data_IF_423688379104
#
_entry.id   IF_423688379104
#
_cell.length_a   1.000
_cell.length_b   1.000
_cell.length_c   1.000
_cell.angle_alpha   90.00
_cell.angle_beta   90.00
_cell.angle_gamma   90.00
#
_symmetry.space_group_name_H-M   'P 1'
#
loop_
_entity.id
_entity.type
_entity.pdbx_description
1 polymer ?
#
# COMPACT_ATOMS: atom_id res chain seq x y z
N UNK A 1 47.02 53.88 51.40
CA UNK A 1 47.95 54.64 51.35
C UNK A 1 48.38 54.87 49.73
N UNK A 2 48.08 56.33 49.64
CA UNK A 2 48.12 56.60 48.11
C UNK A 2 48.05 55.91 46.48
N UNK A 3 47.09 56.75 45.72
CA UNK A 3 46.58 57.24 44.81
C UNK A 3 48.13 58.09 43.76
N UNK A 4 48.20 57.42 42.74
CA UNK A 4 48.86 58.35 41.64
C UNK A 4 48.27 58.43 40.13
N UNK A 5 47.61 59.11 39.59
CA UNK A 5 47.06 59.53 38.61
C UNK A 5 48.29 60.05 37.69
N UNK A 6 48.16 59.42 36.50
CA UNK A 6 49.32 59.96 34.99
C UNK A 6 48.16 60.36 34.52
N UNK A 7 48.08 61.36 34.29
CA UNK A 7 47.94 62.29 33.12
C UNK A 7 48.56 62.64 31.81
N UNK A 8 48.29 61.76 31.01
CA UNK A 8 49.00 61.67 29.44
C UNK A 8 48.42 62.53 28.36
N UNK A 9 49.02 63.98 28.59
CA UNK A 9 48.74 64.78 27.81
C UNK A 9 48.92 64.74 26.05
N UNK A 10 47.76 64.71 25.34
CA UNK A 10 48.12 64.63 24.05
C UNK A 10 47.76 65.47 23.48
N UNK A 11 48.61 66.05 21.82
CA UNK A 11 49.15 67.08 21.74
C UNK A 11 48.58 67.41 19.98
N UNK A 12 47.62 67.65 19.84
CA UNK A 12 47.20 68.25 18.74
C UNK A 12 48.04 68.76 17.09
N UNK A 13 48.07 68.46 16.74
CA UNK A 13 48.37 68.38 15.01
C UNK A 13 47.48 68.21 14.05
N UNK A 14 47.07 69.31 13.26
CA UNK A 14 46.48 69.51 12.45
C UNK A 14 47.15 69.43 10.54
N UNK A 15 46.44 68.47 10.11
CA UNK A 15 46.33 68.65 8.63
C UNK A 15 45.52 67.73 7.93
N UNK A 16 45.03 68.80 7.41
CA UNK A 16 44.92 69.09 5.55
C UNK A 16 44.03 67.34 5.11
N UNK A 17 42.81 67.94 4.80
CA UNK A 17 41.36 67.60 3.75
C UNK A 17 42.47 67.34 2.31
N UNK A 18 42.33 65.88 2.00
CA UNK A 18 41.87 65.80 0.55
C UNK A 18 40.78 64.65 0.83
N UNK A 19 39.89 65.38 -0.26
CA UNK A 19 38.32 64.91 -0.32
C UNK A 19 39.02 63.45 -1.61
N UNK A 20 38.86 62.46 -1.49
CA UNK A 20 38.41 61.45 -2.57
C UNK A 20 37.22 61.07 -2.08
N UNK A 21 36.15 61.74 -2.88
CA UNK A 21 34.94 60.89 -3.07
C UNK A 21 35.00 59.39 -3.82
N UNK A 22 35.18 58.21 -3.35
CA UNK A 22 35.35 57.01 -4.01
C UNK A 22 33.32 56.71 -3.79
N UNK A 23 32.39 57.03 -4.75
CA UNK A 23 31.42 55.98 -5.19
C UNK A 23 31.20 54.76 -5.23
N UNK A 24 30.98 53.75 -3.82
CA UNK A 24 30.78 52.73 -3.57
C UNK A 24 29.44 52.27 -3.69
N UNK A 25 29.28 52.34 -5.13
CA UNK A 25 27.48 51.53 -5.67
C UNK A 25 27.87 50.35 -5.26
N UNK A 26 27.41 50.09 -3.54
CA UNK A 26 26.76 48.71 -3.19
C UNK A 26 25.22 48.50 -3.99
N UNK A 27 25.47 47.56 -5.18
CA UNK A 27 24.41 46.49 -5.39
C UNK A 27 23.83 45.99 -4.69
N UNK A 28 22.90 46.26 -4.04
CA UNK A 28 21.74 45.34 -3.02
C UNK A 28 21.34 44.51 -3.91
N UNK A 29 22.10 43.20 -4.02
CA UNK A 29 20.94 42.05 -4.69
C UNK A 29 20.51 41.50 -3.59
N UNK A 30 19.25 42.30 -3.48
CA UNK A 30 18.10 41.14 -2.80
C UNK A 30 17.64 39.66 -3.72
N UNK A 31 18.76 38.57 -3.45
CA UNK A 31 18.47 38.01 -4.09
C UNK A 31 17.40 37.42 -3.06
N UNK A 32 15.98 37.21 -3.68
CA UNK A 32 14.81 36.18 -2.93
C UNK A 32 14.92 35.19 -2.95
N UNK A 33 15.74 34.62 -2.00
CA UNK A 33 15.78 33.01 -1.91
C UNK A 33 14.74 32.24 -1.46
N UNK A 34 13.72 31.76 -2.16
CA UNK A 34 12.91 31.30 -1.82
C UNK A 34 13.45 30.00 -1.25
N UNK A 35 12.95 30.05 0.13
CA UNK A 35 13.30 28.67 0.89
C UNK A 35 12.46 27.96 0.49
N UNK A 36 12.25 26.91 -0.09
CA UNK A 36 11.35 25.65 -0.15
C UNK A 36 11.62 25.34 1.18
N UNK A 37 10.42 25.44 2.54
CA UNK A 37 10.33 24.58 3.06
C UNK A 37 10.32 23.57 2.55
N UNK A 38 10.85 22.76 2.57
CA UNK A 38 10.88 21.32 2.63
C UNK A 38 9.89 20.46 3.91
N UNK A 39 8.84 20.28 3.50
CA UNK A 39 7.91 20.16 4.09
C UNK A 39 7.78 18.51 4.60
N UNK A 40 8.60 18.37 5.59
CA UNK A 40 9.13 17.14 6.53
C UNK A 40 7.54 16.65 6.25
N UNK A 41 7.15 15.57 5.28
CA UNK A 41 5.51 14.67 5.64
C UNK A 41 6.57 13.53 6.44
N UNK A 42 5.73 14.24 7.88
CA UNK A 42 6.14 13.02 8.86
C UNK A 42 5.23 11.90 8.33
N UNK A 43 6.07 10.41 7.85
CA UNK A 43 5.65 9.26 7.12
C UNK A 43 4.66 8.81 8.50
N UNK A 44 3.53 8.13 8.13
CA UNK A 44 2.83 7.82 8.79
C UNK A 44 3.17 6.08 8.89
N UNK A 45 3.38 6.04 10.47
CA UNK A 45 3.68 4.90 10.55
C UNK A 45 3.09 3.54 10.82
N UNK A 46 1.97 4.08 11.60
CA UNK A 46 0.46 2.89 11.58
C UNK A 46 0.31 2.18 10.14
N UNK A 47 0.02 3.17 9.02
CA UNK A 47 -0.66 2.71 7.69
C UNK A 47 1.35 1.61 7.19
N UNK A 48 1.93 2.21 7.44
CA UNK A 48 2.63 2.12 6.52
C UNK A 48 3.14 0.23 7.21
N UNK A 49 3.20 -0.02 8.42
CA UNK A 49 3.11 -1.11 8.90
C UNK A 49 1.81 -2.23 8.96
N UNK A 50 0.97 -1.28 8.21
CA UNK A 50 -0.50 -2.26 7.79
C UNK A 50 -0.08 -2.56 6.78
N UNK A 51 0.46 -1.42 5.65
CA UNK A 51 0.84 -2.38 4.59
C UNK A 51 1.64 -3.24 4.39
N UNK A 52 2.63 -3.33 5.13
CA UNK A 52 3.81 -4.14 5.66
C UNK A 52 3.01 -5.63 5.98
N UNK A 53 1.45 -5.55 6.54
CA UNK A 53 0.97 -6.06 7.37
C UNK A 53 0.14 -6.78 5.95
N UNK A 54 -0.24 -6.40 5.62
CA UNK A 54 -1.66 -7.01 4.55
C UNK A 54 -0.49 -7.50 3.13
N UNK A 55 0.54 -6.68 2.63
CA UNK A 55 1.08 -7.59 1.63
C UNK A 55 2.03 -9.04 2.53
N UNK A 56 2.16 -8.97 3.38
CA UNK A 56 2.37 -10.56 3.91
C UNK A 56 1.08 -11.57 4.04
N UNK A 57 0.13 -11.17 4.66
CA UNK A 57 -1.31 -11.88 3.99
C UNK A 57 -1.66 -12.14 2.85
N UNK A 58 -1.24 -11.37 1.69
CA UNK A 58 -1.91 -11.74 0.64
C UNK A 58 -0.93 -12.54 0.00
N UNK A 59 0.47 -12.46 0.12
CA UNK A 59 1.30 -13.62 0.12
C UNK A 59 1.20 -14.89 0.79
N UNK A 60 0.93 -14.40 1.80
CA UNK A 60 0.91 -16.16 2.31
C UNK A 60 -0.55 -16.48 1.70
N UNK A 61 -2.06 -16.05 1.50
CA UNK A 61 -2.94 -16.20 1.23
C UNK A 61 -2.58 -16.77 -0.47
N UNK A 62 -1.78 -16.04 -1.25
CA UNK A 62 -1.44 -16.11 -2.81
C UNK A 62 -1.43 -18.05 -2.43
N UNK A 63 -0.25 -18.52 -1.51
CA UNK A 63 0.83 -19.61 -1.53
C UNK A 63 -0.51 -20.99 -1.00
N UNK A 64 -1.34 -20.37 0.14
CA UNK A 64 -2.42 -20.81 0.43
C UNK A 64 -3.05 -21.97 -0.44
N UNK A 65 -3.78 -20.72 -1.10
CA UNK A 65 -4.56 -20.78 -2.07
C UNK A 65 -3.99 -22.05 -3.88
N UNK A 66 -2.65 -21.61 -3.68
CA UNK A 66 -1.47 -22.95 -4.80
C UNK A 66 -1.69 -24.16 -4.11
N UNK A 67 -1.57 -24.44 -2.86
CA UNK A 67 -1.65 -25.53 -1.75
C UNK A 67 -2.88 -26.32 -1.71
N UNK A 68 -4.15 -25.13 -1.97
CA UNK A 68 -5.66 -25.91 -2.37
C UNK A 68 -5.92 -26.25 -3.61
N UNK A 69 -5.41 -25.50 -4.31
CA UNK A 69 -5.39 -25.70 -5.94
C UNK A 69 -5.41 -27.79 -6.48
N UNK A 70 -3.94 -27.63 -6.18
CA UNK A 70 -3.47 -29.10 -5.46
C UNK A 70 -4.13 -30.11 -4.59
N UNK A 71 -4.65 -29.92 -4.02
CA UNK A 71 -5.44 -30.54 -3.19
C UNK A 71 -6.83 -31.10 -4.13
N UNK A 72 -7.61 -29.73 -4.01
CA UNK A 72 -8.78 -29.76 -4.90
C UNK A 72 -8.46 -30.54 -6.18
N UNK A 73 -7.39 -30.94 -6.84
CA UNK A 73 -6.88 -31.67 -8.59
C UNK A 73 -7.00 -32.59 -7.88
N UNK A 74 -6.12 -33.42 -6.96
CA UNK A 74 -6.33 -34.99 -6.01
C UNK A 74 -7.08 -35.44 -5.67
N UNK A 75 -8.34 -34.37 -5.51
CA UNK A 75 -10.05 -35.04 -4.67
C UNK A 75 -10.46 -35.06 -5.68
N UNK A 76 -10.21 -34.98 -7.23
CA UNK A 76 -10.98 -34.85 -8.26
C UNK A 76 -12.28 -33.31 -9.02
N UNK A 77 -12.02 -32.68 -7.90
CA UNK A 77 -12.49 -31.17 -8.19
C UNK A 77 -12.04 -30.28 -8.90
N UNK A 78 -12.18 -30.40 -10.27
CA UNK A 78 -10.86 -29.38 -11.41
C UNK A 78 -12.10 -28.29 -10.80
N UNK A 79 -13.12 -28.11 -10.82
CA UNK A 79 -13.76 -26.48 -11.17
C UNK A 79 -13.34 -26.06 -9.44
N UNK A 80 -13.24 -26.76 -9.04
CA UNK A 80 -12.91 -26.29 -7.49
C UNK A 80 -11.22 -25.33 -7.19
N UNK A 81 -10.55 -26.64 -7.78
CA UNK A 81 -9.29 -25.88 -8.46
C UNK A 81 -8.89 -24.71 -9.25
N UNK A 82 -10.09 -24.43 -10.19
CA UNK A 82 -9.99 -23.55 -10.86
C UNK A 82 -10.12 -22.17 -10.34
N UNK A 83 -11.43 -22.16 -9.73
CA UNK A 83 -11.60 -21.28 -8.46
C UNK A 83 -10.55 -21.05 -7.94
N UNK A 84 -9.71 -21.66 -6.68
CA UNK A 84 -8.57 -21.50 -6.01
C UNK A 84 -7.40 -20.54 -6.61
N UNK A 85 -7.45 -21.14 -8.28
CA UNK A 85 -6.00 -20.50 -9.50
C UNK A 85 -6.71 -18.83 -9.69
N UNK A 86 -8.04 -18.66 -9.91
CA UNK A 86 -8.61 -17.55 -9.82
C UNK A 86 -8.28 -16.27 -8.11
N UNK A 87 -8.45 -17.24 -7.28
CA UNK A 87 -8.06 -16.73 -6.01
C UNK A 87 -7.00 -16.27 -5.82
N UNK A 88 -6.34 -17.02 -5.88
CA UNK A 88 -4.48 -17.12 -6.04
C UNK A 88 -3.77 -15.53 -6.77
N UNK A 89 -4.79 -15.80 -8.13
CA UNK A 89 -4.00 -14.54 -8.88
C UNK A 89 -4.69 -13.59 -8.61
N UNK A 90 -5.68 -13.23 -7.40
CA UNK A 90 -6.10 -12.08 -7.20
C UNK A 90 -5.07 -11.37 -6.03
N UNK A 91 -4.71 -12.67 -5.11
CA UNK A 91 -3.94 -12.38 -3.84
C UNK A 91 -2.59 -11.75 -4.45
N UNK A 92 -2.06 -12.24 -5.50
CA UNK A 92 -1.09 -11.83 -6.44
C UNK A 92 -0.80 -11.21 -6.32
N UNK A 93 -2.58 -10.18 -6.85
CA UNK A 93 -2.41 -8.85 -7.82
C UNK A 93 -2.12 -8.01 -6.48
N UNK A 94 -3.40 -8.21 -5.16
CA UNK A 94 -3.42 -7.68 -4.14
C UNK A 94 -1.86 -7.17 -3.31
N UNK A 95 -1.43 -8.46 -3.05
CA UNK A 95 0.46 -7.97 -2.62
C UNK A 95 1.08 -7.26 -3.13
N UNK A 96 0.93 -7.26 -4.94
CA UNK A 96 1.68 -6.44 -5.84
C UNK A 96 1.15 -4.77 -5.80
N UNK A 97 -0.07 -4.52 -5.50
CA UNK A 97 -0.39 -3.53 -5.02
C UNK A 97 -0.15 -2.77 -3.65
N UNK A 98 -0.05 -3.91 -2.85
CA UNK A 98 0.47 -3.05 -1.81
C UNK A 98 2.11 -2.92 -1.58
N UNK A 99 2.88 -3.27 -2.46
CA UNK A 99 4.16 -3.35 -2.61
C UNK A 99 4.41 -2.12 -3.53
N UNK A 100 3.73 -1.56 -4.50
CA UNK A 100 3.50 -0.48 -5.42
C UNK A 100 3.33 0.81 -4.53
N UNK A 101 2.54 0.33 -3.71
CA UNK A 101 2.16 1.86 -2.70
C UNK A 101 3.23 1.56 -1.60
N UNK A 102 4.24 0.81 -1.07
CA UNK A 102 4.87 1.20 -0.34
C UNK A 102 6.22 1.82 -0.75
N UNK A 103 6.28 1.29 -2.30
CA UNK A 103 7.62 2.29 -3.31
C UNK A 103 7.36 3.24 -3.06
N UNK A 104 6.27 3.88 -3.65
CA UNK A 104 5.37 5.01 -3.76
C UNK A 104 6.06 6.01 -3.06
N UNK A 105 5.92 5.47 -1.65
CA UNK A 105 6.08 6.20 -0.61
C UNK A 105 7.51 6.48 -0.09
N UNK A 106 8.29 5.36 -1.32
CA UNK A 106 10.07 5.33 -0.53
C UNK A 106 10.30 4.55 0.04
N UNK A 107 9.29 3.82 0.76
CA UNK A 107 9.21 2.28 1.68
C UNK A 107 9.60 0.64 1.11
N UNK A 108 11.16 0.40 1.25
CA UNK A 108 11.29 -1.04 0.76
C UNK A 108 9.88 -2.19 1.57
N UNK A 109 9.61 -2.88 0.53
CA UNK A 109 8.73 -3.73 1.51
C UNK A 109 9.45 -4.80 2.26
N UNK A 110 9.25 -5.28 2.77
CA UNK A 110 9.98 -6.17 3.89
C UNK A 110 9.07 -7.26 3.38
N UNK A 111 10.04 -8.45 3.22
CA UNK A 111 9.96 -9.84 2.72
C UNK A 111 9.18 -10.61 4.08
N UNK A 112 7.71 -11.21 3.18
CA UNK A 112 6.90 -11.75 4.45
C UNK A 112 7.54 -13.26 4.64
N UNK A 113 7.31 -13.44 5.94
CA UNK A 113 7.48 -14.94 6.27
C UNK A 113 6.51 -15.89 6.16
N UNK A 114 7.12 -16.56 5.60
CA UNK A 114 6.20 -18.20 5.10
C UNK A 114 5.44 -18.70 6.08
N UNK A 115 3.88 -18.55 6.25
CA UNK A 115 3.87 -18.96 7.17
C UNK A 115 3.13 -20.48 6.66
N UNK A 116 3.29 -21.49 7.46
CA UNK A 116 2.69 -23.18 7.26
C UNK A 116 1.20 -23.08 7.17
N UNK A 117 1.08 -23.99 5.90
CA UNK A 117 -0.22 -24.29 5.00
C UNK A 117 -0.73 -25.20 5.67
N UNK A 118 -1.90 -25.82 6.23
CA UNK A 118 -2.42 -26.68 6.76
C UNK A 118 -3.53 -27.02 5.45
N UNK A 119 -3.50 -28.28 4.99
CA UNK A 119 -3.75 -28.69 3.76
C UNK A 119 -5.10 -29.79 4.07
N UNK A 120 -6.16 -29.94 4.46
CA UNK A 120 -7.83 -30.90 4.73
C UNK A 120 -7.69 -31.01 3.36
N UNK A 121 -9.14 -31.80 3.25
CA UNK A 121 -9.71 -32.29 2.35
C UNK A 121 -10.48 -31.18 1.39
N UNK A 122 -10.47 -31.05 0.22
CA UNK A 122 -10.98 -29.99 -0.58
C UNK A 122 -12.25 -29.04 -0.10
N UNK A 123 -13.26 -29.90 0.61
CA UNK A 123 -14.12 -29.28 1.12
C UNK A 123 -13.95 -28.39 2.51
N UNK A 124 -12.58 -28.84 3.14
CA UNK A 124 -12.81 -28.49 4.76
C UNK A 124 -11.59 -27.24 3.70
N UNK A 125 -11.13 -27.12 2.55
CA UNK A 125 -10.06 -25.95 2.43
C UNK A 125 -11.04 -25.12 2.15
N UNK A 126 -12.08 -25.38 1.54
CA UNK A 126 -13.30 -23.93 0.69
C UNK A 126 -13.98 -23.67 2.52
N UNK A 127 -13.87 -24.29 3.27
CA UNK A 127 -13.96 -23.35 4.80
C UNK A 127 -13.10 -22.78 5.28
N UNK A 128 -11.92 -23.41 5.05
CA UNK A 128 -11.11 -22.36 5.99
C UNK A 128 -10.55 -21.27 4.93
N UNK A 129 -10.69 -21.07 4.08
CA UNK A 129 -10.66 -20.10 2.81
C UNK A 129 -11.99 -19.03 3.38
N UNK A 130 -13.04 -19.46 3.38
CA UNK A 130 -13.92 -18.68 3.53
C UNK A 130 -14.06 -18.25 4.86
N UNK A 131 -13.62 -18.81 6.07
CA UNK A 131 -13.24 -18.21 7.39
C UNK A 131 -12.27 -17.35 7.57
N UNK A 132 -11.27 -17.44 6.77
CA UNK A 132 -10.39 -16.34 6.35
C UNK A 132 -10.59 -14.76 5.65
N UNK A 133 -11.37 -15.15 4.61
CA UNK A 133 -11.53 -14.05 3.44
C UNK A 133 -13.03 -13.81 4.54
N UNK A 134 -13.92 -13.88 5.35
CA UNK A 134 -14.32 -13.17 6.77
C UNK A 134 -13.75 -12.74 7.49
N UNK A 135 -12.77 -13.04 8.17
CA UNK A 135 -11.98 -12.33 9.46
C UNK A 135 -10.96 -10.92 8.72
N UNK A 136 -10.93 -11.33 7.36
CA UNK A 136 -9.68 -10.53 6.62
C UNK A 136 -10.92 -9.09 6.31
N UNK A 137 -12.08 -9.32 5.73
CA UNK A 137 -13.28 -8.28 5.32
C UNK A 137 -13.95 -7.76 6.52
N UNK A 138 -14.42 -8.37 7.68
CA UNK A 138 -15.52 -8.27 9.06
C UNK A 138 -14.38 -7.61 9.65
N UNK A 139 -12.56 -7.87 9.89
CA UNK A 139 -11.84 -7.01 11.42
C UNK A 139 -10.53 -6.48 10.97
N UNK A 140 -10.10 -7.34 9.85
CA UNK A 140 -8.70 -7.11 9.53
C UNK A 140 -8.80 -5.30 8.62
N UNK A 141 -8.96 -5.64 7.27
CA UNK A 141 -9.55 -4.69 6.58
C UNK A 141 -10.05 -3.30 6.81
N UNK A 142 -11.32 -3.57 7.95
CA UNK A 142 -11.99 -2.01 8.70
C UNK A 142 -11.06 -1.43 9.18
N UNK A 143 -10.00 -2.16 10.08
CA UNK A 143 -9.01 -1.61 11.36
C UNK A 143 -8.33 -0.97 10.11
N UNK A 144 -7.48 -1.48 9.06
CA UNK A 144 -6.23 -1.13 8.15
C UNK A 144 -7.16 0.57 7.59
N UNK A 145 -8.19 0.75 6.62
CA UNK A 145 -9.26 1.62 6.39
C UNK A 145 -9.13 2.72 7.44
N UNK A 146 -9.53 2.55 8.94
CA UNK A 146 -9.88 3.39 9.44
C UNK A 146 -8.61 3.96 9.98
N UNK A 147 -7.61 2.86 10.19
CA UNK A 147 -6.33 3.86 10.54
C UNK A 147 -5.53 4.98 9.38
N UNK A 148 -5.81 4.46 8.14
CA UNK A 148 -5.15 4.80 6.66
C UNK A 148 -5.95 6.63 7.10
N UNK A 149 -7.74 6.66 7.25
CA UNK A 149 -8.29 7.59 7.44
C UNK A 149 -7.65 8.94 8.29
N UNK A 150 -7.33 7.66 9.89
CA UNK A 150 -7.25 8.89 10.95
C UNK A 150 -5.45 9.39 10.53
N UNK A 151 -4.87 8.73 9.83
CA UNK A 151 -3.70 9.00 9.49
C UNK A 151 -3.53 9.89 7.98
N UNK A 152 -4.61 10.58 7.61
CA UNK A 152 -5.20 11.19 6.03
C UNK A 152 -3.77 10.38 5.26
N UNK A 153 -4.32 8.97 4.53
CA UNK A 153 -3.76 8.61 3.58
C UNK A 153 -5.26 8.10 2.75
N UNK A 154 -4.48 8.61 2.14
CA UNK A 154 -6.04 8.63 0.95
C UNK A 154 -5.63 7.53 -0.02
N UNK A 155 -4.65 6.98 -0.48
CA UNK A 155 -4.08 6.37 -1.46
C UNK A 155 -4.10 4.74 -0.61
N UNK A 156 -3.65 4.80 0.07
CA UNK A 156 -4.03 3.49 1.39
C UNK A 156 -5.45 3.03 1.96
N UNK A 157 -5.68 4.12 1.81
CA UNK A 157 -7.49 4.36 2.23
C UNK A 157 -8.13 3.85 1.13
N UNK A 158 -7.81 4.17 -0.12
CA UNK A 158 -8.83 4.08 -1.35
C UNK A 158 -8.31 2.22 -1.74
N UNK A 159 -6.61 2.19 -1.55
CA UNK A 159 -6.31 0.53 -1.66
C UNK A 159 -7.25 -0.45 -0.78
N UNK A 160 -6.71 0.06 0.24
CA UNK A 160 -7.81 -1.17 1.10
C UNK A 160 -9.09 -1.37 1.03
N UNK A 161 -9.85 -0.15 0.49
CA UNK A 161 -11.23 -0.30 0.44
C UNK A 161 -11.40 -0.68 -1.20
N UNK A 162 -10.60 -0.69 -1.88
CA UNK A 162 -10.61 -1.68 -3.18
C UNK A 162 -10.50 -3.09 -3.00
N UNK A 163 -9.46 -3.33 -1.81
CA UNK A 163 -9.11 -5.17 -1.70
C UNK A 163 -10.31 -5.63 -1.10
N UNK A 164 -10.71 -5.15 0.15
CA UNK A 164 -11.55 -5.51 0.85
C UNK A 164 -12.84 -5.58 0.21
N UNK A 165 -13.37 -5.22 -1.16
CA UNK A 165 -14.49 -5.39 -1.86
C UNK A 165 -13.88 -6.69 -2.53
N UNK A 166 -13.28 -6.80 -3.41
CA UNK A 166 -12.41 -7.90 -3.87
C UNK A 166 -12.66 -9.23 -3.16
N UNK A 167 -11.52 -9.24 -2.00
CA UNK A 167 -12.22 -10.26 -0.70
C UNK A 167 -13.78 -10.53 -0.18
N UNK A 168 -14.41 -9.50 -0.57
CA UNK A 168 -15.92 -10.00 -0.23
C UNK A 168 -16.36 -10.82 -1.33
N UNK A 169 -15.71 -10.66 -2.75
CA UNK A 169 -16.53 -11.41 -3.68
C UNK A 169 -15.79 -12.92 -3.62
N UNK A 170 -14.52 -12.91 -3.04
CA UNK A 170 -13.77 -14.40 -3.14
C UNK A 170 -15.11 -14.83 -2.04
N UNK A 171 -15.27 -14.50 -1.01
CA UNK A 171 -16.16 -14.82 0.49
C UNK A 171 -17.49 -15.44 -0.34
N UNK A 172 -17.51 -14.81 -1.49
CA UNK A 172 -19.15 -15.00 -1.86
C UNK A 172 -18.72 -16.39 -3.02
N UNK A 173 -17.68 -16.07 -3.79
CA UNK A 173 -17.03 -17.85 -4.80
C UNK A 173 -16.88 -19.19 -3.53
N UNK A 174 -16.56 -18.85 -2.73
CA UNK A 174 -16.46 -19.73 -1.51
C UNK A 174 -17.49 -20.33 -1.15
N UNK A 175 -18.69 -19.73 -0.29
CA UNK A 175 -19.70 -19.74 0.13
C UNK A 175 -20.44 -20.69 -0.97
N UNK A 176 -20.99 -20.18 -2.21
CA UNK A 176 -21.09 -20.66 -3.56
C UNK A 176 -20.95 -22.20 -3.73
N UNK A 177 -19.49 -22.12 -3.64
CA UNK A 177 -18.90 -23.87 -3.82
C UNK A 177 -19.52 -24.38 -2.93
N UNK A 178 -18.75 -24.40 -1.21
CA UNK A 178 -19.61 -24.78 0.01
C UNK A 178 -21.09 -25.41 -0.09
N UNK A 179 -21.99 -24.46 -0.37
CA UNK A 179 -23.50 -24.78 -0.62
C UNK A 179 -23.48 -25.86 -1.66
N UNK A 180 -22.65 -26.62 -2.23
CA UNK A 180 -22.88 -27.33 -3.56
C UNK A 180 -21.86 -28.70 -2.93
N UNK A 181 -21.38 -28.90 -1.83
CA UNK A 181 -20.45 -29.58 -1.51
C UNK A 181 -19.06 -29.51 -2.17
N UNK A 182 -19.14 -28.55 -3.26
CA UNK A 182 -17.69 -28.33 -4.09
C UNK A 182 -18.06 -28.75 -5.33
N UNK A 183 -18.98 -29.59 -6.15
CA UNK A 183 -19.69 -29.81 -7.59
C UNK A 183 -20.59 -28.72 -8.06
N UNK A 184 -19.72 -27.90 -8.30
CA UNK A 184 -19.75 -26.60 -8.95
C UNK A 184 -19.24 -26.79 -10.67
N UNK A 185 -20.19 -25.75 -11.26
CA UNK A 185 -20.29 -26.05 -12.91
C UNK A 185 -18.46 -25.42 -13.74
N UNK A 186 -18.31 -25.81 -14.86
CA UNK A 186 -17.46 -24.79 -15.11
C UNK A 186 -17.74 -24.02 -15.27
N UNK A 187 -16.57 -22.43 -14.86
CA UNK A 187 -16.92 -21.01 -14.44
C UNK A 187 -15.94 -21.12 -15.46
N UNK A 188 -16.19 -19.95 -16.09
CA UNK A 188 -14.69 -18.74 -16.83
C UNK A 188 -14.62 -17.46 -15.42
N UNK A 189 -13.40 -17.46 -14.77
CA UNK A 189 -12.54 -16.18 -14.32
C UNK A 189 -12.35 -15.59 -14.52
N UNK A 190 -12.25 -14.45 -14.51
CA UNK A 190 -12.18 -13.22 -15.08
C UNK A 190 -11.30 -12.25 -13.70
N UNK A 191 -9.77 -12.39 -13.34
CA UNK A 191 -9.32 -11.42 -12.50
C UNK A 191 -9.25 -10.01 -13.22
N UNK A 192 -9.54 -8.89 -12.63
CA UNK A 192 -8.88 -7.74 -12.98
C UNK A 192 -7.56 -7.28 -12.48
N UNK A 193 -6.60 -7.35 -13.24
CA UNK A 193 -5.20 -6.73 -13.16
C UNK A 193 -5.21 -5.65 -12.54
N UNK A 194 -6.12 -4.78 -12.45
CA UNK A 194 -5.66 -3.25 -11.62
C UNK A 194 -5.68 -3.69 -10.32
N UNK A 195 -7.16 -4.55 -9.50
CA UNK A 195 -7.32 -4.83 -8.56
C UNK A 195 -7.50 -6.23 -8.02
N UNK A 196 -7.26 -7.06 -8.60
CA UNK A 196 -7.81 -8.42 -8.16
C UNK A 196 -8.89 -8.68 -8.43
N UNK A 197 -10.27 -8.10 -8.55
CA UNK A 197 -11.65 -8.38 -8.31
C UNK A 197 -11.63 -9.54 -9.13
N UNK A 198 -12.59 -10.48 -8.74
CA UNK A 198 -12.73 -11.40 -9.58
C UNK A 198 -14.26 -11.68 -9.95
N UNK A 199 -14.41 -11.99 -11.25
CA UNK A 199 -15.66 -11.87 -11.94
C UNK A 199 -15.91 -13.52 -12.74
N UNK A 200 -17.12 -13.71 -12.45
CA UNK A 200 -17.58 -15.19 -13.17
C UNK A 200 -18.27 -14.91 -15.05
N UNK A 201 -18.40 -13.71 -14.91
CA UNK A 201 -19.27 -12.92 -16.57
C UNK A 201 -18.58 -12.02 -16.70
N UNK A 202 -19.08 -11.95 -18.11
CA UNK A 202 -18.44 -10.48 -18.67
C UNK A 202 -19.68 -9.52 -18.92
N UNK A 203 -21.07 -9.30 -18.19
CA UNK A 203 -21.97 -9.04 -18.27
C UNK A 203 -21.96 -7.39 -17.83
N UNK A 204 -20.55 -6.76 -17.81
CA UNK A 204 -20.31 -5.73 -17.15
C UNK A 204 -19.52 -5.34 -17.87
N UNK A 205 -19.13 -3.79 -18.22
CA UNK A 205 -18.32 -3.38 -19.08
C UNK A 205 -16.76 -2.62 -18.01
N UNK A 206 -17.14 -2.57 -16.70
CA UNK A 206 -16.12 -2.38 -15.80
C UNK A 206 -15.98 -3.02 -14.51
N UNK A 207 -14.60 -3.16 -13.49
CA UNK A 207 -14.24 -4.06 -12.41
C UNK A 207 -15.34 -2.74 -11.63
N UNK A 208 -16.22 -3.98 -10.67
CA UNK A 208 -16.74 -3.13 -9.43
C UNK A 208 -15.98 -2.41 -8.32
N UNK A 209 -15.11 -2.95 -8.48
CA UNK A 209 -14.50 -2.32 -7.66
C UNK A 209 -13.45 -1.13 -7.79
N UNK A 210 -12.22 -1.38 -8.74
CA UNK A 210 -11.62 -0.11 -9.18
C UNK A 210 -12.04 0.76 -10.39
N UNK A 211 -13.04 0.26 -11.15
CA UNK A 211 -13.67 0.62 -12.27
C UNK A 211 -12.85 0.70 -13.37
N UNK A 212 -11.55 -0.74 -13.74
CA UNK A 212 -10.96 -0.40 -14.76
C UNK A 212 -11.90 -2.02 -16.08
N UNK A 213 -11.46 -1.35 -17.25
CA UNK A 213 -12.20 -2.07 -17.75
C UNK A 213 -12.01 -3.52 -18.26
N UNK A 214 -13.32 -4.28 -17.98
CA UNK A 214 -13.11 -6.12 -17.74
C UNK A 214 -12.78 -6.39 -19.20
N UNK A 215 -12.52 -6.05 -20.45
CA UNK A 215 -11.95 -5.94 -21.75
C UNK A 215 -10.51 -6.56 -21.53
N UNK A 216 -9.84 -6.27 -20.40
CA UNK A 216 -8.37 -6.31 -20.02
C UNK A 216 -8.42 -7.06 -19.24
N UNK A 217 -9.36 -7.71 -18.41
CA UNK A 217 -9.62 -9.10 -17.38
C UNK A 217 -8.69 -9.99 -17.75
N UNK A 218 -7.87 -10.63 -16.66
CA UNK A 218 -7.25 -12.20 -16.99
C UNK A 218 -8.56 -13.42 -17.03
N UNK A 219 -8.11 -14.10 -18.36
CA UNK A 219 -9.11 -15.12 -18.32
C UNK A 219 -8.12 -16.51 -17.46
N UNK A 220 -8.67 -16.85 -16.43
CA UNK A 220 -8.12 -18.06 -15.30
C UNK A 220 -8.84 -19.47 -16.05
#
# INVERSE_FOLDING_TARGET
MRHKKIILVVKSHPLSIALISIFLTIAFFTGCQKTSEEKKTIQPTVTIENLHTAYAKEMNRHKMYESFTARALKDKMKNVAQLYRALARSEEIHALNHIKLLKSLNIEPRQPQDEPVTVGTALQTLKMALSMEEIECGSMYPSLIRTAELEKQPEALKQFQIIQDADSKHGELLRYAIDRGGDIPQLKYLVCPGCGYVLTTEQTDECPACKGKVANFEKI
#
